data_IF_369371941859
#
_entry.id   IF_369371941859
#
_cell.length_a   1.000
_cell.length_b   1.000
_cell.length_c   1.000
_cell.angle_alpha   90.00
_cell.angle_beta   90.00
_cell.angle_gamma   90.00
#
_symmetry.space_group_name_H-M   'P 1'
#
loop_
_entity.id
_entity.type
_entity.pdbx_description
1 polymer ?
#
# COMPACT_ATOMS: atom_id res chain seq x y z
N UNK A 1 4.80 -29.65 -20.45
CA UNK A 1 5.21 -30.83 -20.56
C UNK A 1 7.36 -30.61 -21.03
N UNK A 2 7.19 -29.74 -21.85
CA UNK A 2 8.97 -29.76 -21.72
C UNK A 2 10.11 -29.75 -20.77
N UNK A 3 9.35 -29.61 -19.14
CA UNK A 3 10.32 -29.58 -18.50
C UNK A 3 10.38 -30.83 -17.47
N UNK A 4 9.44 -31.87 -17.88
CA UNK A 4 9.17 -33.18 -16.97
C UNK A 4 10.39 -34.48 -17.51
N UNK A 5 10.94 -34.26 -18.16
CA UNK A 5 12.46 -34.81 -18.74
C UNK A 5 13.28 -33.91 -18.56
N UNK A 6 13.50 -33.03 -18.17
CA UNK A 6 14.88 -31.83 -17.32
C UNK A 6 15.15 -32.46 -15.85
N UNK A 7 16.46 -32.78 -15.33
CA UNK A 7 16.85 -32.76 -14.07
C UNK A 7 16.83 -31.28 -13.46
N UNK A 8 17.08 -31.10 -12.50
CA UNK A 8 16.86 -29.84 -11.57
C UNK A 8 17.82 -28.65 -11.91
N UNK A 9 19.18 -28.40 -12.24
CA UNK A 9 20.05 -28.26 -12.83
C UNK A 9 20.09 -27.35 -14.27
N UNK A 10 18.89 -28.30 -15.12
CA UNK A 10 18.79 -27.80 -16.15
C UNK A 10 17.19 -26.94 -16.55
N UNK A 11 16.93 -26.45 -15.36
CA UNK A 11 15.40 -25.77 -15.68
C UNK A 11 15.83 -24.28 -14.35
N UNK A 12 15.46 -23.29 -15.25
CA UNK A 12 15.52 -21.97 -14.24
C UNK A 12 14.63 -22.02 -12.94
N UNK A 13 15.41 -20.89 -12.42
CA UNK A 13 15.16 -20.84 -10.56
C UNK A 13 13.35 -20.77 -10.93
N UNK A 14 12.70 -19.88 -11.33
CA UNK A 14 11.05 -19.67 -11.73
C UNK A 14 10.47 -21.23 -12.06
N UNK A 15 10.92 -21.80 -13.03
CA UNK A 15 10.33 -23.54 -13.56
C UNK A 15 10.84 -24.25 -11.93
N UNK A 16 11.88 -23.97 -11.36
CA UNK A 16 12.09 -25.33 -10.27
C UNK A 16 10.80 -25.21 -9.35
N UNK A 17 10.85 -23.74 -8.91
CA UNK A 17 9.76 -22.74 -7.69
C UNK A 17 8.18 -23.19 -8.05
N UNK A 18 8.07 -23.16 -9.52
CA UNK A 18 6.72 -23.92 -10.25
C UNK A 18 6.41 -25.33 -9.10
N UNK A 19 7.66 -26.10 -9.71
CA UNK A 19 7.86 -27.37 -9.47
C UNK A 19 7.38 -27.42 -8.10
N UNK A 20 8.10 -27.08 -7.11
CA UNK A 20 8.19 -27.34 -5.98
C UNK A 20 6.71 -26.91 -5.26
N UNK A 21 5.95 -25.57 -5.98
CA UNK A 21 4.73 -25.44 -5.49
C UNK A 21 3.47 -26.21 -6.04
N UNK A 22 3.84 -26.80 -7.27
CA UNK A 22 2.93 -28.23 -7.54
C UNK A 22 3.21 -29.48 -7.07
N UNK A 23 4.11 -29.48 -6.45
CA UNK A 23 4.68 -30.77 -5.48
C UNK A 23 3.65 -30.57 -4.35
N UNK A 24 3.93 -29.27 -4.00
CA UNK A 24 3.12 -29.59 -2.50
C UNK A 24 1.82 -29.08 -2.23
N UNK A 25 1.19 -28.67 -3.34
CA UNK A 25 -0.58 -28.69 -3.32
C UNK A 25 -1.01 -30.43 -3.86
N UNK A 26 -0.06 -30.69 -4.54
CA UNK A 26 -0.18 -32.55 -4.83
C UNK A 26 -0.20 -33.43 -3.70
N UNK A 27 0.15 -33.10 -2.61
CA UNK A 27 -0.07 -33.71 -1.50
C UNK A 27 -1.61 -34.14 -0.85
N UNK A 28 -2.48 -32.36 -0.98
CA UNK A 28 -3.70 -32.20 -0.37
C UNK A 28 -3.52 -32.01 0.45
N UNK A 29 -2.37 -30.57 1.45
CA UNK A 29 -1.93 -30.70 3.07
C UNK A 29 -3.60 -30.24 3.37
N UNK A 30 -4.16 -30.10 4.90
CA UNK A 30 -4.53 -29.50 5.41
C UNK A 30 -3.87 -28.09 5.64
N UNK A 31 -2.22 -28.06 6.09
CA UNK A 31 -1.84 -26.91 6.35
C UNK A 31 -0.57 -26.49 5.57
N UNK A 32 -0.59 -25.77 4.32
CA UNK A 32 0.36 -25.36 3.69
C UNK A 32 1.40 -24.52 4.23
N UNK A 33 2.45 -24.38 3.86
CA UNK A 33 3.41 -23.52 4.91
C UNK A 33 4.17 -22.73 3.17
N UNK A 34 4.24 -21.89 3.03
CA UNK A 34 4.61 -21.41 1.67
C UNK A 34 6.12 -20.17 2.19
N UNK A 35 7.14 -20.14 1.98
CA UNK A 35 8.13 -18.63 2.44
C UNK A 35 8.74 -18.83 1.09
N UNK A 36 8.08 -17.40 0.63
CA UNK A 36 8.53 -16.75 -0.77
C UNK A 36 8.14 -17.09 -2.12
N UNK A 37 7.07 -17.98 -1.88
CA UNK A 37 6.67 -18.86 -2.79
C UNK A 37 6.76 -17.97 -4.38
N UNK A 38 6.59 -16.62 -4.64
CA UNK A 38 6.63 -16.45 -6.30
C UNK A 38 8.02 -14.81 -6.15
N UNK A 39 8.60 -15.38 -5.56
CA UNK A 39 10.20 -14.29 -5.63
C UNK A 39 10.89 -14.13 -6.59
N UNK A 40 11.14 -15.73 -7.21
CA UNK A 40 11.82 -15.65 -8.34
C UNK A 40 10.87 -15.98 -9.88
N UNK A 41 9.59 -15.16 -9.57
CA UNK A 41 8.75 -15.73 -10.72
C UNK A 41 8.62 -14.41 -11.36
N UNK A 42 9.06 -14.31 -13.04
CA UNK A 42 8.95 -13.35 -13.65
C UNK A 42 7.72 -12.24 -14.17
N UNK A 43 7.83 -11.20 -13.85
CA UNK A 43 6.37 -10.44 -13.11
C UNK A 43 5.26 -10.44 -14.40
N UNK A 44 5.82 -10.73 -15.58
CA UNK A 44 5.19 -11.14 -16.51
C UNK A 44 3.64 -12.20 -16.19
N UNK A 45 4.36 -13.55 -15.73
CA UNK A 45 3.40 -14.68 -15.32
C UNK A 45 3.01 -14.51 -13.43
N UNK A 46 3.12 -13.44 -12.66
CA UNK A 46 3.81 -13.52 -11.39
C UNK A 46 1.96 -13.10 -11.37
N UNK A 47 0.92 -12.26 -11.87
CA UNK A 47 -0.19 -12.43 -11.68
C UNK A 47 -1.10 -13.54 -12.10
N UNK A 48 -0.92 -14.52 -13.53
CA UNK A 48 -1.46 -15.67 -13.44
C UNK A 48 -1.52 -16.49 -12.83
N UNK A 49 -0.18 -16.78 -11.83
CA UNK A 49 0.21 -17.97 -11.02
C UNK A 49 -0.74 -17.57 -9.94
N UNK A 50 -0.29 -16.09 -9.18
CA UNK A 50 -1.50 -15.93 -8.28
C UNK A 50 -2.57 -16.17 -8.49
N UNK A 51 -3.22 -15.74 -9.35
CA UNK A 51 -4.81 -16.06 -9.21
C UNK A 51 -5.06 -17.74 -9.54
N UNK A 52 -4.17 -18.75 -10.34
CA UNK A 52 -4.55 -19.86 -10.05
C UNK A 52 -4.20 -20.24 -8.68
N UNK A 53 -3.14 -20.13 -7.87
CA UNK A 53 -2.82 -20.61 -6.90
C UNK A 53 -4.02 -20.10 -5.87
N UNK A 54 -4.37 -18.71 -5.65
CA UNK A 54 -5.36 -18.27 -5.11
C UNK A 54 -7.16 -19.23 -5.58
N UNK A 55 -7.00 -19.69 -6.70
CA UNK A 55 -8.15 -20.41 -6.78
C UNK A 55 -8.33 -21.59 -6.37
N UNK A 56 -7.10 -22.48 -6.29
CA UNK A 56 -6.76 -23.91 -6.16
C UNK A 56 -6.86 -24.06 -4.60
N UNK A 57 -6.28 -22.80 -3.83
CA UNK A 57 -6.41 -22.85 -2.40
C UNK A 57 -7.79 -22.70 -1.92
N UNK A 58 -8.53 -22.17 -2.49
CA UNK A 58 -9.82 -22.06 -2.07
C UNK A 58 -10.87 -23.60 -2.61
N UNK A 59 -10.46 -23.82 -4.05
CA UNK A 59 -10.91 -24.93 -4.34
C UNK A 59 -11.08 -25.86 -3.30
N UNK A 60 -9.73 -26.60 -3.45
CA UNK A 60 -9.13 -27.04 -2.44
C UNK A 60 -9.37 -26.92 -0.65
N UNK A 61 -9.74 -25.99 -0.18
CA UNK A 61 -9.92 -25.36 0.87
C UNK A 61 -8.56 -25.59 2.15
N UNK A 62 -7.56 -25.38 1.41
CA UNK A 62 -6.32 -26.00 2.16
C UNK A 62 -6.40 -24.33 2.64
N UNK A 63 -5.55 -24.94 4.25
CA UNK A 63 -5.21 -23.52 5.08
C UNK A 63 -3.78 -23.53 4.95
N UNK A 64 -3.70 -21.97 4.27
CA UNK A 64 -2.38 -21.87 4.03
C UNK A 64 -1.44 -20.68 4.92
N UNK A 65 -0.34 -20.71 5.41
CA UNK A 65 0.54 -19.67 5.64
C UNK A 65 1.25 -19.56 4.61
N UNK A 66 1.43 -17.98 4.33
CA UNK A 66 2.09 -17.21 3.26
C UNK A 66 3.44 -16.25 3.91
N UNK A 67 4.41 -16.50 4.01
CA UNK A 67 5.64 -15.26 4.66
C UNK A 67 6.01 -14.60 2.72
N UNK A 68 5.82 -13.60 2.63
CA UNK A 68 6.28 -12.79 1.93
C UNK A 68 7.04 -11.41 1.99
N UNK A 69 8.12 -11.05 1.47
CA UNK A 69 7.88 -9.54 1.36
C UNK A 69 7.14 -7.88 0.65
N UNK A 70 6.19 -9.05 -0.16
CA UNK A 70 5.40 -7.82 -1.72
C UNK A 70 4.71 -7.96 -0.70
N UNK A 71 3.82 -6.39 -0.06
CA UNK A 71 3.06 -6.20 0.47
C UNK A 71 1.87 -6.36 -1.00
N UNK A 72 1.69 -6.45 -2.14
CA UNK A 72 0.96 -6.61 -2.91
C UNK A 72 0.36 -8.20 -2.93
N UNK A 73 1.16 -9.26 -2.96
CA UNK A 73 0.92 -10.38 -3.07
C UNK A 73 0.37 -10.89 -1.87
N UNK A 74 1.00 -10.35 -0.74
CA UNK A 74 0.09 -10.89 0.76
C UNK A 74 -1.53 -9.98 0.52
N UNK A 75 -1.65 -8.71 0.44
CA UNK A 75 -2.95 -8.33 -0.15
C UNK A 75 -4.16 -9.04 -0.62
N UNK A 76 -3.68 -9.48 -2.00
CA UNK A 76 -3.83 -10.47 -3.27
C UNK A 76 -4.67 -11.78 -2.35
N UNK A 77 -3.66 -12.51 -1.57
CA UNK A 77 -3.85 -13.99 -1.27
C UNK A 77 -4.20 -14.18 -0.38
N UNK A 78 -3.89 -13.05 0.70
CA UNK A 78 -4.69 -13.15 1.79
C UNK A 78 -5.80 -12.76 2.15
N UNK A 79 -6.33 -13.91 2.70
CA UNK A 79 -7.77 -13.26 3.64
C UNK A 79 -7.11 -12.07 5.38
N UNK A 80 -6.14 -12.68 5.75
CA UNK A 80 -5.62 -11.70 6.76
C UNK A 80 -4.54 -12.13 6.50
N UNK A 81 -3.80 -10.77 7.16
CA UNK A 81 -2.12 -10.22 6.70
C UNK A 81 -1.81 -9.84 7.93
N UNK A 82 -0.83 -10.62 8.55
CA UNK A 82 0.12 -10.23 10.04
C UNK A 82 1.78 -9.49 9.29
N UNK A 83 1.44 -8.35 9.92
CA UNK A 83 3.17 -7.64 10.00
C UNK A 83 3.86 -8.05 10.76
N UNK A 84 5.45 -9.17 10.71
CA UNK A 84 6.16 -9.17 11.74
C UNK A 84 7.42 -7.97 11.81
N UNK A 85 7.86 -7.29 12.58
CA UNK A 85 8.50 -6.51 12.80
C UNK A 85 9.47 -6.68 14.26
N UNK A 86 10.81 -7.10 13.64
CA UNK A 86 12.06 -7.60 14.83
C UNK A 86 11.26 -8.61 15.89
N UNK A 87 10.61 -9.92 14.64
CA UNK A 87 10.12 -10.80 15.75
C UNK A 87 8.90 -10.85 16.06
N UNK A 88 8.31 -9.35 16.42
CA UNK A 88 7.27 -9.51 17.05
C UNK A 88 6.62 -9.30 16.29
N UNK A 89 4.88 -9.80 16.56
CA UNK A 89 3.37 -9.31 15.19
C UNK A 89 3.22 -7.98 15.94
N UNK A 90 3.21 -7.39 14.69
CA UNK A 90 2.55 -5.50 15.27
C UNK A 90 1.32 -5.37 14.92
N UNK A 91 0.83 -5.99 14.11
CA UNK A 91 -0.47 -6.00 13.54
C UNK A 91 -0.95 -7.18 12.14
N UNK A 92 -2.13 -7.81 12.47
CA UNK A 92 -2.92 -8.81 12.19
C UNK A 92 -4.65 -8.43 12.13
N UNK A 93 -4.50 -8.12 10.45
CA UNK A 93 -6.04 -7.69 10.07
C UNK A 93 -6.22 -8.57 9.06
N UNK A 94 -7.65 -7.86 7.88
CA UNK A 94 -7.36 -8.08 6.52
C UNK A 94 -6.80 -7.21 6.01
N UNK A 95 -6.24 -7.72 4.97
CA UNK A 95 -5.39 -6.93 3.97
C UNK A 95 -5.93 -4.89 3.60
N UNK A 96 -7.27 -4.94 4.26
CA UNK A 96 -7.50 -3.67 3.54
C UNK A 96 -7.86 -2.74 5.11
N UNK A 97 -7.78 -3.36 6.35
CA UNK A 97 -7.53 -2.70 7.54
C UNK A 97 -5.60 -2.52 7.77
N UNK A 98 -5.31 -3.33 7.06
CA UNK A 98 -3.73 -3.30 7.59
C UNK A 98 -3.03 -2.32 6.93
N UNK A 99 -3.90 -1.76 5.36
CA UNK A 99 -3.50 -0.72 4.73
C UNK A 99 -3.82 0.48 4.93
N UNK A 100 -5.32 0.28 5.35
CA UNK A 100 -6.25 1.79 5.97
C UNK A 100 -6.00 2.49 7.09
N UNK A 101 -5.61 1.05 8.21
CA UNK A 101 -5.58 1.55 9.49
C UNK A 101 -4.54 1.08 10.06
N UNK A 102 -3.41 0.98 9.52
CA UNK A 102 -1.92 0.71 10.82
C UNK A 102 -2.24 1.18 11.88
N UNK A 103 -2.07 0.64 12.94
CA UNK A 103 -1.81 0.51 14.19
C UNK A 103 -0.84 1.09 15.23
N UNK A 104 0.35 1.37 13.99
CA UNK A 104 1.45 1.96 14.95
C UNK A 104 2.02 2.80 13.70
N UNK A 105 3.09 3.80 14.09
CA UNK A 105 4.02 4.37 13.37
C UNK A 105 4.91 3.49 12.38
N UNK A 106 5.93 2.46 13.45
CA UNK A 106 6.14 0.98 12.56
C UNK A 106 5.63 0.68 11.57
N UNK A 107 4.36 0.15 11.53
CA UNK A 107 3.35 -0.52 10.92
C UNK A 107 3.84 0.49 9.01
N UNK A 108 3.22 2.09 9.74
CA UNK A 108 3.38 3.20 8.47
C UNK A 108 4.48 2.74 8.10
N UNK A 109 5.38 3.11 8.19
CA UNK A 109 6.91 3.05 8.22
C UNK A 109 7.23 1.93 7.27
N UNK A 110 6.96 0.79 7.68
CA UNK A 110 7.01 -0.26 7.06
C UNK A 110 6.58 -0.92 5.69
N UNK A 111 5.15 -0.36 5.80
CA UNK A 111 4.22 -0.32 4.69
C UNK A 111 4.67 0.87 3.67
N UNK A 112 5.50 1.94 3.73
CA UNK A 112 5.63 2.91 2.69
C UNK A 112 4.41 3.60 1.99
N UNK A 113 3.65 3.71 2.18
CA UNK A 113 2.39 3.77 1.78
C UNK A 113 1.87 5.09 2.03
N UNK A 114 2.37 6.02 2.67
CA UNK A 114 2.12 7.53 2.76
C UNK A 114 3.27 8.32 3.87
N UNK A 115 2.73 9.52 4.53
CA UNK A 115 3.24 9.92 4.77
C UNK A 115 3.04 10.61 6.55
N UNK A 116 3.84 10.81 7.11
CA UNK A 116 3.08 11.45 8.87
C UNK A 116 3.08 12.90 8.72
N UNK A 117 2.12 13.59 8.62
CA UNK A 117 2.23 14.73 9.04
C UNK A 117 2.24 16.02 10.46
N UNK A 118 2.40 16.51 10.75
CA UNK A 118 1.78 17.19 12.06
C UNK A 118 0.70 18.28 11.95
N UNK A 119 -0.40 17.63 12.78
CA UNK A 119 -1.59 18.47 12.80
C UNK A 119 -2.20 18.83 14.09
N UNK A 120 -3.25 19.76 14.57
CA UNK A 120 -3.77 20.32 15.56
C UNK A 120 -5.18 19.57 15.64
N UNK A 121 -5.56 18.74 16.59
CA UNK A 121 -7.20 18.68 16.24
C UNK A 121 -8.36 19.77 16.48
N UNK A 122 -9.21 20.15 15.62
CA UNK A 122 -9.99 20.91 15.75
C UNK A 122 -10.95 20.96 16.68
N UNK A 123 -11.83 19.72 16.27
CA UNK A 123 -13.39 19.43 16.56
C UNK A 123 -13.22 17.79 16.82
N UNK A 124 -14.22 16.88 16.70
CA UNK A 124 -14.20 15.80 16.68
C UNK A 124 -14.42 15.21 14.79
N UNK A 125 -14.60 15.97 13.75
CA UNK A 125 -14.38 15.92 12.55
C UNK A 125 -13.74 16.57 11.86
N UNK A 126 -12.36 17.67 12.16
CA UNK A 126 -11.46 18.40 11.66
C UNK A 126 -10.35 18.30 12.26
N UNK A 127 -9.34 18.29 11.39
CA UNK A 127 -8.07 18.61 12.22
C UNK A 127 -7.53 19.66 11.17
N UNK A 128 -6.18 20.41 11.65
CA UNK A 128 -5.36 21.68 10.79
C UNK A 128 -4.37 20.81 10.60
N UNK A 129 -3.56 21.30 9.48
CA UNK A 129 -2.14 21.17 9.21
C UNK A 129 -1.61 22.86 9.02
N UNK A 130 -0.54 23.29 9.05
CA UNK A 130 -0.49 24.44 8.97
C UNK A 130 -0.13 24.89 7.61
N UNK A 131 0.28 23.50 6.42
CA UNK A 131 0.41 23.97 5.11
C UNK A 131 -0.69 23.79 4.25
N UNK A 132 -1.21 22.71 4.61
CA UNK A 132 -2.95 21.74 3.87
C UNK A 132 -3.72 23.11 4.86
N UNK A 133 -4.00 23.60 5.23
CA UNK A 133 -5.03 24.17 6.42
C UNK A 133 -6.22 23.05 6.95
N UNK A 134 -7.27 23.17 7.01
CA UNK A 134 -8.53 22.35 7.59
C UNK A 134 -8.55 21.02 6.21
N UNK A 135 -8.64 19.94 7.30
CA UNK A 135 -8.61 18.61 6.68
C UNK A 135 -10.06 18.32 7.69
N UNK A 136 -11.15 17.97 6.62
CA UNK A 136 -12.24 17.16 7.47
C UNK A 136 -12.34 15.16 7.70
N UNK A 137 -13.06 15.13 8.18
CA UNK A 137 -13.47 13.42 8.12
C UNK A 137 -13.60 12.77 9.73
N UNK A 138 -13.72 11.64 9.04
CA UNK A 138 -14.14 10.78 10.32
C UNK A 138 -12.64 10.07 11.55
N UNK A 139 -12.50 10.57 12.44
CA UNK A 139 -11.01 10.29 13.29
C UNK A 139 -11.66 8.39 13.60
N UNK A 140 -10.49 7.59 13.46
CA UNK A 140 -10.57 6.18 13.71
C UNK A 140 -10.02 6.29 15.23
N UNK A 141 -9.55 7.06 16.03
CA UNK A 141 -9.81 7.53 17.40
C UNK A 141 -10.05 8.65 17.70
N UNK A 142 -10.62 8.51 19.07
CA UNK A 142 -10.86 9.95 19.37
C UNK A 142 -9.76 10.91 20.18
N UNK A 143 -9.69 12.05 19.68
CA UNK A 143 -8.39 12.67 20.19
C UNK A 143 -8.94 13.89 20.87
N UNK A 144 -8.80 14.24 21.70
CA UNK A 144 -9.33 16.02 22.50
C UNK A 144 -8.84 17.06 21.28
N UNK A 145 -10.11 18.22 21.50
CA UNK A 145 -9.65 19.14 20.89
C UNK A 145 -8.18 19.98 21.01
N UNK A 146 -7.77 20.55 20.53
CA UNK A 146 -6.18 20.68 20.91
C UNK A 146 -5.28 19.82 20.69
N UNK A 147 -5.37 18.80 20.57
CA UNK A 147 -4.05 17.64 20.81
C UNK A 147 -3.07 17.91 19.28
N UNK A 148 -2.25 17.53 19.54
CA UNK A 148 -0.47 17.59 18.64
C UNK A 148 -1.01 16.12 18.13
N UNK A 149 -1.12 16.28 17.22
CA UNK A 149 -1.21 14.52 16.50
C UNK A 149 -0.03 14.45 15.08
N UNK A 150 -0.14 13.26 14.84
CA UNK A 150 0.64 12.79 13.28
C UNK A 150 -0.40 12.34 12.72
N UNK A 151 -0.82 13.33 11.84
CA UNK A 151 -1.93 12.90 10.82
C UNK A 151 -1.30 11.88 9.59
N UNK A 152 -1.54 10.42 9.30
CA UNK A 152 -1.10 9.28 8.60
C UNK A 152 -1.94 10.43 6.84
N UNK A 153 -1.34 10.46 5.86
CA UNK A 153 -1.58 11.44 4.74
C UNK A 153 -0.98 10.23 3.44
N UNK A 154 -1.87 9.71 2.69
CA UNK A 154 -1.87 8.97 1.81
C UNK A 154 -1.53 9.69 0.39
N UNK A 155 -0.98 8.66 -0.51
CA UNK A 155 -1.45 9.75 -2.12
C UNK A 155 -2.58 9.98 -2.57
N UNK A 156 -3.37 8.80 -2.21
CA UNK A 156 -4.95 9.32 -2.32
C UNK A 156 -5.36 10.05 -1.76
N UNK A 157 -5.19 10.25 -0.78
CA UNK A 157 -6.41 11.32 -0.30
C UNK A 157 -6.34 12.80 -0.49
N UNK A 158 -5.20 13.29 -1.90
CA UNK A 158 -5.33 14.36 -2.27
C UNK A 158 -5.54 14.47 -3.12
N UNK A 159 -6.85 15.27 -3.59
CA UNK A 159 -7.35 15.32 -5.16
C UNK A 159 -6.22 17.10 -5.68
N UNK A 160 -6.68 16.55 -7.19
CA UNK A 160 -5.90 17.52 -8.04
C UNK A 160 -7.16 18.42 -8.31
N UNK A 161 -6.96 19.76 -8.09
CA UNK A 161 -7.38 20.67 -8.41
C UNK A 161 -7.04 22.40 -9.23
N UNK A 162 -7.24 22.19 -10.40
CA UNK A 162 -6.32 22.91 -10.85
C UNK A 162 -6.66 24.46 -10.53
N UNK A 163 -8.09 24.65 -10.63
CA UNK A 163 -8.23 25.72 -9.94
C UNK A 163 -8.24 26.47 -8.45
N UNK A 164 -7.69 25.52 -7.63
CA UNK A 164 -7.16 25.50 -6.11
C UNK A 164 -6.41 26.55 -5.89
N UNK A 165 -6.73 27.41 -4.92
CA UNK A 165 -6.01 28.79 -4.16
C UNK A 165 -4.88 27.70 -3.18
N UNK A 166 -5.00 26.71 -2.85
CA UNK A 166 -3.94 25.73 -3.04
C UNK A 166 -3.22 25.33 -3.24
N UNK A 167 -1.86 26.03 -3.47
CA UNK A 167 -0.95 25.40 -4.72
C UNK A 167 0.39 24.67 -3.83
N UNK A 168 0.95 24.14 -4.53
CA UNK A 168 2.04 23.19 -4.08
C UNK A 168 3.32 23.23 -5.11
N UNK A 169 4.79 23.52 -4.97
CA UNK A 169 5.71 22.77 -5.69
C UNK A 169 5.53 21.58 -6.60
N UNK A 170 5.77 20.72 -7.74
CA UNK A 170 5.89 19.81 -7.46
C UNK A 170 7.22 19.77 -7.86
N UNK A 171 8.03 18.35 -7.04
CA UNK A 171 9.73 18.65 -7.26
C UNK A 171 9.75 17.16 -7.57
N UNK A 172 9.04 16.43 -7.67
CA UNK A 172 9.05 14.68 -9.10
C UNK A 172 7.54 14.28 -9.39
N UNK A 173 7.80 13.39 -10.45
CA UNK A 173 6.65 13.17 -10.90
C UNK A 173 7.26 11.62 -11.87
N UNK A 174 6.11 10.88 -11.04
CA UNK A 174 6.59 9.10 -11.27
C UNK A 174 5.69 8.57 -12.17
N UNK A 175 5.55 8.26 -13.86
CA UNK A 175 4.97 7.85 -14.26
C UNK A 175 4.83 5.96 -13.56
N UNK A 176 3.82 5.67 -13.52
CA UNK A 176 3.66 4.36 -13.01
C UNK A 176 2.26 3.41 -14.45
N UNK A 177 2.33 4.01 -15.64
CA UNK A 177 1.06 3.47 -16.24
C UNK A 177 -0.39 4.32 -16.20
N UNK A 178 -1.10 3.29 -15.47
CA UNK A 178 -2.44 4.21 -15.16
C UNK A 178 -2.40 4.93 -14.19
N UNK A 179 -1.35 5.60 -14.01
CA UNK A 179 -0.91 6.67 -12.53
C UNK A 179 0.35 7.33 -12.92
N UNK A 180 0.18 8.71 -12.51
CA UNK A 180 1.24 9.56 -11.61
C UNK A 180 1.28 9.46 -9.76
N UNK A 181 2.60 9.33 -9.66
CA UNK A 181 2.44 9.57 -8.08
C UNK A 181 3.92 11.57 -8.35
N UNK A 182 2.90 12.34 -7.69
CA UNK A 182 3.12 13.36 -7.88
C UNK A 182 4.43 13.43 -6.67
N UNK A 183 5.05 14.12 -6.22
CA UNK A 183 5.99 14.65 -4.58
C UNK A 183 5.85 16.31 -5.13
N UNK A 184 5.07 16.60 -3.99
CA UNK A 184 4.19 18.02 -4.20
C UNK A 184 5.76 18.54 -2.68
N UNK A 185 6.22 19.88 -2.73
CA UNK A 185 6.55 20.19 -1.57
C UNK A 185 5.87 21.22 -1.12
N UNK A 186 5.73 21.47 0.11
CA UNK A 186 4.97 22.42 1.17
C UNK A 186 5.89 23.80 1.68
N UNK A 187 5.39 24.53 1.88
CA UNK A 187 6.04 25.90 2.60
C UNK A 187 6.88 25.27 3.14
N UNK A 188 6.65 24.75 4.20
CA UNK A 188 7.66 23.98 5.07
C UNK A 188 8.41 22.86 4.73
N UNK A 189 8.93 22.77 4.29
CA UNK A 189 9.67 22.01 2.74
C UNK A 189 9.60 20.17 3.21
N UNK A 190 8.05 20.23 3.88
CA UNK A 190 7.37 18.71 3.88
C UNK A 190 7.37 18.16 2.43
N UNK A 191 7.62 16.95 2.13
CA UNK A 191 7.42 16.86 0.81
C UNK A 191 6.25 15.21 0.67
N UNK A 192 5.25 15.78 -0.52
CA UNK A 192 4.05 14.87 0.14
C UNK A 192 3.48 14.26 -1.28
N UNK A 193 3.32 13.10 -1.18
CA UNK A 193 2.90 12.16 -2.08
C UNK A 193 1.47 12.25 -2.80
N UNK A 194 1.26 12.61 -3.85
CA UNK A 194 -0.11 12.91 -4.83
C UNK A 194 -0.28 11.62 -5.73
N UNK A 195 -1.02 11.19 -5.64
CA UNK A 195 -1.81 9.82 -6.94
C UNK A 195 -2.59 10.60 -7.87
N UNK A 196 -2.54 10.74 -8.75
CA UNK A 196 -3.05 11.08 -9.91
C UNK A 196 -3.19 10.27 -11.30
N UNK A 197 -4.55 10.15 -11.71
CA UNK A 197 -4.74 9.09 -12.89
C UNK A 197 -4.16 9.33 -14.36
N UNK A 198 -3.53 9.21 -14.82
CA UNK A 198 -2.86 9.42 -15.75
C UNK A 198 -3.48 9.53 -17.33
N UNK A 199 -5.20 9.67 -17.06
CA UNK A 199 -5.87 10.07 -18.21
C UNK A 199 -6.33 11.46 -17.79
N UNK A 200 -5.47 12.16 -16.83
CA UNK A 200 -5.96 13.70 -16.26
C UNK A 200 -5.42 14.80 -17.16
N UNK A 201 -6.22 15.42 -17.77
CA UNK A 201 -6.01 16.35 -18.85
C UNK A 201 -5.21 17.28 -18.59
N UNK A 202 -4.52 17.81 -17.82
CA UNK A 202 -3.57 18.63 -17.31
C UNK A 202 -2.39 17.74 -16.62
N UNK A 203 -0.83 17.78 -17.44
CA UNK A 203 0.17 17.05 -16.22
C UNK A 203 1.23 17.88 -16.34
N UNK A 204 1.63 17.77 -14.96
CA UNK A 204 2.39 19.03 -14.47
C UNK A 204 3.72 18.84 -14.79
N UNK A 205 4.69 19.72 -14.76
CA UNK A 205 6.08 19.28 -15.24
C UNK A 205 6.38 19.48 -13.22
N UNK A 206 8.23 18.89 -13.55
CA UNK A 206 8.84 19.74 -12.48
C UNK A 206 8.70 21.42 -12.19
N UNK A 207 8.69 21.70 -10.77
CA UNK A 207 8.66 23.01 -10.80
C UNK A 207 7.54 24.09 -11.00
N UNK A 208 6.69 23.52 -11.38
CA UNK A 208 4.95 23.79 -11.54
C UNK A 208 4.65 23.80 -10.38
N UNK A 209 3.44 24.17 -10.46
CA UNK A 209 2.38 24.35 -9.65
C UNK A 209 1.30 23.55 -9.43
N UNK A 210 0.93 22.82 -8.68
CA UNK A 210 0.13 21.84 -8.49
C UNK A 210 -1.18 22.37 -7.75
N UNK A 211 -2.06 21.99 -8.03
CA UNK A 211 -3.20 22.57 -7.12
C UNK A 211 -4.22 21.33 -6.50
N UNK A 212 -4.19 21.35 -5.12
CA UNK A 212 -4.86 20.67 -4.58
C UNK A 212 -6.69 20.85 -4.17
N UNK A 213 -7.60 19.82 -4.35
CA UNK A 213 -8.71 20.59 -4.05
C UNK A 213 -9.24 21.04 -2.32
N UNK A 214 -9.96 21.48 -2.43
CA UNK A 214 -10.35 22.13 -1.22
C UNK A 214 -11.83 21.70 -1.28
N UNK A 215 -12.88 21.49 0.31
CA UNK A 215 -12.16 21.53 1.07
C UNK A 215 -11.37 19.77 1.24
N UNK A 216 -10.39 19.56 1.73
CA UNK A 216 -9.54 18.40 2.22
C UNK A 216 -10.40 17.45 2.66
N UNK A 217 -10.82 16.37 2.45
CA UNK A 217 -11.56 15.59 2.95
C UNK A 217 -11.03 13.97 2.69
N UNK A 218 -10.49 13.54 3.89
CA UNK A 218 -9.82 12.14 4.53
C UNK A 218 -11.04 11.42 5.22
N UNK A 219 -11.52 10.21 4.69
CA UNK A 219 -12.72 9.30 5.15
C UNK A 219 -12.49 8.93 5.82
N UNK A 220 -10.97 8.65 6.38
CA UNK A 220 -10.65 7.68 7.90
C UNK A 220 -9.26 8.36 7.91
N UNK A 221 -9.64 9.47 9.39
CA UNK A 221 -8.48 10.32 9.94
C UNK A 221 -7.75 9.35 10.94
N UNK A 222 -6.46 8.86 10.47
CA UNK A 222 -5.31 7.85 11.19
C UNK A 222 -4.69 8.73 11.67
N UNK A 223 -4.53 9.23 13.09
CA UNK A 223 -3.53 9.67 13.90
C UNK A 223 -3.00 8.93 14.87
N UNK A 224 -1.48 9.53 15.04
CA UNK A 224 -0.75 8.79 16.22
C UNK A 224 -0.14 10.00 16.98
N UNK A 225 0.08 9.57 18.44
CA UNK A 225 0.32 10.80 19.26
C UNK A 225 2.15 11.14 19.00
#
# INVERSE_FOLDING_TARGET
ENILSKYPHQISSGEAQRAALARSLLSMPDLLLLDEPLSNIDQNFKEEIQVKLKQLLREYKITTIIVTHDSYEAFYLGNKCGIILDGQLKQFDDPYNVYHFPNSIEVVNFLNRGILVPATVIDEKSLENKDLGLIEGDFVKHYPKGSKVKLLLQPEDLEHDDKSNLNLEVVDRKFRGTNFIYTLKTKSDLLIPVFVHSHHVHQHEVEEKFGIKRPIHIDHIVCFD
#
